data_IF_000360537647
#
_entry.id   IF_000360537647
#
_cell.length_a   1.000
_cell.length_b   1.000
_cell.length_c   1.000
_cell.angle_alpha   90.00
_cell.angle_beta   90.00
_cell.angle_gamma   90.00
#
_symmetry.space_group_name_H-M   'P 1'
#
loop_
_entity.id
_entity.type
_entity.pdbx_description
1 polymer ?
#
# COMPACT_ATOMS: atom_id res chain seq x y z
N UNK A 1 -7.57 3.76 -37.16
CA UNK A 1 -7.32 5.64 -37.37
C UNK A 1 -7.55 5.88 -38.48
N UNK A 2 -8.60 6.26 -39.22
CA UNK A 2 -8.71 5.94 -41.44
C UNK A 2 -7.73 7.28 -41.30
N UNK A 3 -7.67 7.31 -43.14
CA UNK A 3 -7.38 8.06 -43.57
C UNK A 3 -7.38 9.64 -43.79
N UNK A 4 -8.25 10.12 -43.28
CA UNK A 4 -8.50 11.38 -42.56
C UNK A 4 -7.91 11.87 -41.66
N UNK A 5 -7.07 10.58 -41.00
CA UNK A 5 -6.30 11.26 -39.67
C UNK A 5 -4.81 12.21 -39.95
N UNK A 6 -4.60 11.98 -40.94
CA UNK A 6 -3.39 12.06 -41.60
C UNK A 6 -3.78 13.45 -42.28
N UNK A 7 -4.43 14.46 -42.13
CA UNK A 7 -4.64 16.00 -42.21
C UNK A 7 -4.69 16.61 -41.19
N UNK A 8 -4.86 15.99 -39.83
CA UNK A 8 -5.18 16.63 -38.61
C UNK A 8 -4.11 17.17 -37.83
N UNK A 9 -3.81 18.56 -37.46
CA UNK A 9 -2.72 19.24 -36.91
C UNK A 9 -2.63 18.26 -35.43
N UNK A 10 -1.02 18.57 -34.97
CA UNK A 10 -0.78 17.91 -33.80
C UNK A 10 -2.08 17.92 -32.16
N UNK A 11 -2.90 19.51 -32.35
CA UNK A 11 -3.22 19.20 -31.39
C UNK A 11 -4.70 18.54 -31.45
N UNK A 12 -5.15 18.81 -33.14
CA UNK A 12 -6.23 17.90 -33.06
C UNK A 12 -5.88 16.41 -32.88
N UNK A 13 -4.94 15.61 -33.55
CA UNK A 13 -4.53 14.27 -33.43
C UNK A 13 -4.42 13.71 -31.67
N UNK A 14 -4.10 15.01 -30.73
CA UNK A 14 -4.51 14.68 -29.67
C UNK A 14 -5.34 14.62 -28.57
N UNK A 15 -6.24 15.16 -28.98
CA UNK A 15 -7.96 15.44 -28.58
C UNK A 15 -8.46 14.31 -29.28
N UNK A 16 -8.51 14.13 -30.19
CA UNK A 16 -9.31 12.47 -31.08
C UNK A 16 -8.41 11.33 -30.04
N UNK A 17 -7.19 11.22 -29.76
CA UNK A 17 -6.41 9.71 -29.11
C UNK A 17 -7.23 10.29 -27.67
N UNK A 18 -7.04 11.51 -27.25
CA UNK A 18 -7.81 11.74 -25.74
C UNK A 18 -9.11 11.56 -25.60
N UNK A 19 -10.36 11.83 -26.83
CA UNK A 19 -11.69 11.31 -26.70
C UNK A 19 -11.52 9.49 -26.70
N UNK A 20 -10.43 9.07 -27.51
CA UNK A 20 -10.38 7.76 -27.88
C UNK A 20 -10.54 6.83 -26.68
N UNK A 21 -9.32 7.48 -26.00
CA UNK A 21 -9.00 6.79 -24.32
C UNK A 21 -10.03 6.73 -23.65
N UNK A 22 -10.53 8.15 -23.56
CA UNK A 22 -11.81 8.03 -22.42
C UNK A 22 -12.82 7.23 -23.31
N UNK A 23 -13.31 7.34 -24.25
CA UNK A 23 -14.00 5.96 -24.91
C UNK A 23 -14.27 4.61 -24.46
N UNK A 24 -13.03 4.29 -23.61
CA UNK A 24 -12.58 2.52 -23.75
C UNK A 24 -12.22 2.60 -21.89
N UNK A 25 -11.38 3.99 -21.59
CA UNK A 25 -10.67 3.83 -20.16
C UNK A 25 -11.87 4.71 -19.46
N UNK A 26 -11.78 5.01 -18.41
CA UNK A 26 -12.30 5.88 -17.25
C UNK A 26 -11.11 5.67 -16.22
N UNK A 27 -10.85 7.08 -15.91
CA UNK A 27 -9.54 7.01 -14.72
C UNK A 27 -10.03 7.90 -13.55
N UNK A 28 -10.01 7.22 -12.11
CA UNK A 28 -10.50 7.92 -10.81
C UNK A 28 -9.10 8.01 -10.10
N UNK A 29 -8.68 8.48 -9.35
CA UNK A 29 -8.06 8.65 -7.88
C UNK A 29 -9.05 8.03 -7.11
N UNK A 30 -8.68 7.39 -6.30
CA UNK A 30 -9.34 6.79 -4.98
C UNK A 30 -10.59 7.36 -3.97
N UNK A 31 -10.39 9.41 -4.01
CA UNK A 31 -10.96 9.55 -3.22
C UNK A 31 -12.21 10.21 -4.58
N UNK A 32 -11.75 10.21 -5.37
CA UNK A 32 -13.28 10.51 -6.48
C UNK A 32 -13.96 9.48 -6.45
N UNK A 33 -13.07 8.10 -6.74
CA UNK A 33 -13.58 6.86 -6.96
C UNK A 33 -15.11 6.54 -5.80
N UNK A 34 -14.13 6.96 -4.40
CA UNK A 34 -15.29 6.75 -3.43
C UNK A 34 -16.53 7.66 -3.28
N UNK A 35 -16.32 8.99 -3.93
CA UNK A 35 -17.11 10.41 -3.65
C UNK A 35 -18.25 9.81 -5.18
N UNK A 36 -17.97 10.16 -6.20
CA UNK A 36 -18.52 9.51 -7.35
C UNK A 36 -19.71 8.21 -7.24
N UNK A 37 -18.96 7.26 -6.36
CA UNK A 37 -19.88 6.19 -5.67
C UNK A 37 -20.89 6.43 -4.88
N UNK A 38 -20.85 7.09 -3.42
CA UNK A 38 -21.63 7.88 -2.88
C UNK A 38 -22.73 8.61 -3.64
N UNK A 39 -21.85 9.76 -4.40
CA UNK A 39 -23.02 10.48 -5.09
C UNK A 39 -24.62 10.19 -5.58
N UNK A 40 -23.89 9.07 -6.70
CA UNK A 40 -24.88 7.85 -7.67
C UNK A 40 -25.65 7.04 -6.65
N UNK A 41 -25.06 6.27 -5.38
CA UNK A 41 -26.00 5.80 -4.56
C UNK A 41 -26.67 6.20 -3.88
N UNK A 42 -26.63 7.77 -3.70
CA UNK A 42 -27.63 8.31 -2.39
C UNK A 42 -26.64 8.15 -0.64
N UNK A 43 -25.60 8.31 -1.23
CA UNK A 43 -24.98 7.84 -0.01
C UNK A 43 -23.98 6.63 0.71
N UNK A 44 -24.18 5.47 0.12
CA UNK A 44 -23.57 4.08 0.35
C UNK A 44 -22.08 3.99 0.53
N UNK A 45 -21.57 3.89 1.22
CA UNK A 45 -20.06 3.51 1.74
C UNK A 45 -19.27 1.95 1.57
N UNK A 46 -20.07 1.28 1.50
CA UNK A 46 -19.56 -0.37 1.04
C UNK A 46 -20.26 -1.12 2.08
N UNK A 47 -21.28 -0.47 2.67
CA UNK A 47 -22.16 -1.34 3.78
C UNK A 47 -22.87 -2.72 3.10
N UNK A 48 -22.43 -4.08 3.51
CA UNK A 48 -22.98 -4.53 3.29
C UNK A 48 -24.74 -5.11 3.03
N UNK A 49 -24.87 -5.10 4.77
CA UNK A 49 -26.15 -4.72 5.25
C UNK A 49 -27.79 -3.12 4.66
N UNK A 50 -26.44 -2.83 3.76
CA UNK A 50 -27.16 -1.97 2.50
C UNK A 50 -27.10 -2.20 1.74
N UNK A 51 -26.76 -3.32 1.05
CA UNK A 51 -26.56 -3.66 -0.41
C UNK A 51 -28.46 -4.06 -0.93
N UNK A 52 -29.55 -3.10 -1.14
CA UNK A 52 -30.79 -2.79 -2.10
C UNK A 52 -30.22 -3.48 -3.31
N UNK A 53 -31.31 -3.47 -4.44
CA UNK A 53 -31.76 -3.94 -5.90
C UNK A 53 -31.06 -2.96 -5.96
N UNK A 54 -31.03 -1.79 -5.98
CA UNK A 54 -30.60 -0.40 -6.80
C UNK A 54 -29.21 0.31 -6.42
N UNK A 55 -28.81 -0.81 -5.63
CA UNK A 55 -27.05 -0.98 -5.31
C UNK A 55 -26.22 -1.49 -6.33
N UNK A 56 -27.36 -3.07 -5.92
CA UNK A 56 -26.93 -4.06 -7.31
C UNK A 56 -27.12 -3.67 -8.77
N UNK A 57 -27.80 -3.19 -9.04
CA UNK A 57 -28.05 -2.74 -10.09
C UNK A 57 -26.94 -1.63 -10.49
N UNK A 58 -26.99 -0.95 -9.48
CA UNK A 58 -25.55 -0.18 -9.68
C UNK A 58 -24.66 -0.60 -10.40
N UNK A 59 -23.91 -1.68 -9.22
CA UNK A 59 -22.67 -2.30 -9.44
C UNK A 59 -22.75 -3.15 -10.62
N UNK A 60 -24.59 -3.84 -11.57
CA UNK A 60 -23.97 -4.59 -12.46
C UNK A 60 -23.69 -3.45 -13.00
N UNK A 61 -24.66 -2.60 -13.74
CA UNK A 61 -24.46 -1.75 -15.10
C UNK A 61 -23.11 -1.06 -14.87
N UNK A 62 -22.44 -0.54 -13.74
CA UNK A 62 -20.92 -0.26 -13.90
C UNK A 62 -20.04 -0.89 -13.79
N UNK A 63 -20.11 -1.75 -13.54
CA UNK A 63 -18.67 -2.69 -13.01
C UNK A 63 -18.84 -4.34 -14.02
N UNK A 64 -19.95 -4.66 -14.11
CA UNK A 64 -20.07 -6.11 -14.80
C UNK A 64 -18.92 -5.69 -16.18
N UNK A 65 -18.80 -6.98 -16.71
CA UNK A 65 -17.85 -7.19 -17.71
C UNK A 65 -16.71 -5.99 -17.70
N UNK A 66 -16.05 -5.43 -16.97
CA UNK A 66 -14.87 -4.83 -16.61
C UNK A 66 -13.47 -5.45 -16.10
N UNK A 67 -12.72 -4.90 -16.51
CA UNK A 67 -11.17 -4.53 -16.30
C UNK A 67 -10.94 -3.37 -15.53
N UNK A 68 -10.91 -4.26 -14.01
CA UNK A 68 -10.30 -2.71 -12.80
C UNK A 68 -8.93 -3.24 -12.54
N UNK A 69 -8.07 -1.98 -13.12
CA UNK A 69 -6.85 -1.61 -12.49
C UNK A 69 -6.77 -1.04 -11.40
N UNK A 70 -6.08 -1.50 -10.84
CA UNK A 70 -5.68 -0.42 -9.32
C UNK A 70 -4.08 -0.40 -8.83
N UNK A 71 -3.68 0.69 -9.19
CA UNK A 71 -2.46 1.43 -8.91
C UNK A 71 -2.31 1.76 -7.42
N UNK A 72 -0.87 1.16 -7.21
CA UNK A 72 -0.51 1.55 -5.78
C UNK A 72 -1.45 0.99 -5.46
N UNK A 73 -1.79 -0.09 -4.92
CA UNK A 73 -2.94 -0.57 -4.05
C UNK A 73 -2.91 -0.27 -2.34
N UNK A 74 -2.01 -0.60 -2.09
CA UNK A 74 -1.49 -0.10 -0.87
C UNK A 74 -1.75 1.01 0.12
N UNK A 75 -2.05 2.12 -1.06
CA UNK A 75 -2.77 3.49 -0.81
C UNK A 75 -3.74 2.75 -0.38
N UNK A 76 -5.08 2.31 -0.66
CA UNK A 76 -6.03 2.17 -0.05
C UNK A 76 -6.00 1.89 1.37
N UNK A 77 -4.90 1.17 1.98
CA UNK A 77 -4.79 0.58 3.25
C UNK A 77 -4.04 1.92 4.38
N UNK A 78 -3.30 2.40 3.49
CA UNK A 78 -2.07 3.21 4.54
C UNK A 78 -2.45 4.76 4.24
N UNK A 79 -3.66 5.36 3.42
CA UNK A 79 -3.82 6.70 3.76
C UNK A 79 -4.22 6.94 5.36
N UNK A 80 -3.35 8.28 5.44
CA UNK A 80 -3.50 9.40 6.58
C UNK A 80 -4.73 9.49 6.72
N UNK A 81 -5.24 9.70 6.17
CA UNK A 81 -7.06 10.08 6.47
C UNK A 81 -8.12 8.76 6.11
N UNK A 82 -8.23 8.68 7.80
CA UNK A 82 -8.61 6.99 8.25
C UNK A 82 -10.06 7.21 7.80
N UNK A 83 -10.59 8.17 7.50
CA UNK A 83 -12.35 7.77 6.99
C UNK A 83 -12.86 7.66 5.99
N UNK A 84 -11.52 8.15 5.13
CA UNK A 84 -11.64 7.85 3.64
C UNK A 84 -11.52 6.28 3.25
N UNK A 85 -10.34 5.49 4.43
CA UNK A 85 -10.29 4.46 4.19
C UNK A 85 -11.25 3.76 4.43
N UNK A 86 -12.08 3.99 5.65
CA UNK A 86 -13.26 3.24 5.75
C UNK A 86 -14.44 3.10 5.09
N UNK A 87 -14.25 3.81 3.88
CA UNK A 87 -15.32 4.07 2.71
C UNK A 87 -14.52 3.16 1.59
N UNK A 88 -13.08 3.33 0.90
CA UNK A 88 -13.15 2.78 0.21
C UNK A 88 -12.50 1.10 0.04
N UNK A 89 -12.27 0.80 0.87
CA UNK A 89 -12.23 -1.08 0.92
C UNK A 89 -13.41 -1.70 1.12
N UNK A 90 -14.56 -1.10 1.73
CA UNK A 90 -15.91 -1.92 1.77
C UNK A 90 -16.42 -2.01 0.53
N UNK A 91 -16.32 -0.56 -0.54
CA UNK A 91 -16.95 -0.06 -2.07
C UNK A 91 -16.21 -1.35 -2.80
N UNK A 92 -14.90 -1.36 -2.87
CA UNK A 92 -14.06 -2.31 -3.87
C UNK A 92 -14.82 -3.38 -3.15
N UNK A 93 -14.71 -3.87 -2.03
CA UNK A 93 -15.02 -5.30 -1.86
C UNK A 93 -16.76 -5.71 -2.19
N UNK A 94 -17.26 -4.83 -1.98
CA UNK A 94 -18.86 -4.98 -2.23
C UNK A 94 -19.04 -5.27 -3.84
N UNK A 95 -18.05 -3.92 -4.88
CA UNK A 95 -18.21 -4.48 -6.40
C UNK A 95 -17.49 -5.67 -6.45
N UNK A 96 -16.19 -6.18 -5.82
CA UNK A 96 -16.01 -7.50 -6.26
C UNK A 96 -16.24 -8.59 -6.10
N UNK A 97 -17.29 -8.69 -5.09
CA UNK A 97 -18.22 -9.67 -4.46
C UNK A 97 -19.66 -9.89 -6.13
N UNK A 98 -19.99 -8.61 -5.92
CA UNK A 98 -21.77 -8.62 -6.51
C UNK A 98 -21.21 -8.47 -8.00
N UNK A 99 -20.69 -7.73 -8.50
CA UNK A 99 -19.97 -7.35 -10.25
C UNK A 99 -20.00 -8.84 -10.98
N UNK A 100 -19.72 -8.90 -12.13
CA UNK A 100 -19.84 -10.05 -12.74
C UNK A 100 -18.80 -10.24 -13.51
N UNK A 101 -18.23 -11.26 -14.04
CA UNK A 101 -17.42 -11.06 -15.35
C UNK A 101 -16.14 -10.14 -14.82
N UNK A 102 -15.47 -9.73 -13.60
CA UNK A 102 -14.48 -8.78 -13.61
C UNK A 102 -13.53 -9.42 -13.71
N UNK A 103 -12.10 -8.79 -14.37
CA UNK A 103 -10.91 -9.00 -14.64
C UNK A 103 -10.44 -7.63 -13.56
N UNK A 104 -9.22 -8.31 -12.43
CA UNK A 104 -9.15 -7.82 -11.10
C UNK A 104 -6.69 -7.88 -11.89
N UNK A 105 -6.94 -6.54 -11.76
CA UNK A 105 -5.26 -6.57 -11.50
C UNK A 105 -4.87 -5.13 -10.55
N UNK A 106 -3.98 -5.88 -10.05
CA UNK A 106 -3.76 -5.02 -8.30
C UNK A 106 -2.25 -4.77 -8.38
N UNK A 107 -1.78 -3.69 -8.70
CA UNK A 107 -0.01 -3.50 -8.62
C UNK A 107 0.41 -2.71 -7.56
N UNK A 108 1.54 -2.94 -7.16
CA UNK A 108 2.01 -2.20 -6.01
C UNK A 108 3.81 -2.79 -5.86
N UNK A 109 4.45 -1.85 -5.88
CA UNK A 109 6.16 -1.84 -5.51
C UNK A 109 6.20 -2.28 -4.05
N UNK A 110 5.41 -2.28 -3.30
CA UNK A 110 5.65 -2.16 -1.57
C UNK A 110 4.09 -2.83 -1.02
N UNK A 111 3.86 -4.40 -1.82
CA UNK A 111 2.08 -4.56 -1.00
C UNK A 111 2.25 -4.73 0.23
N UNK A 112 3.03 -4.74 1.15
CA UNK A 112 3.38 -4.69 2.94
C UNK A 112 4.09 -3.54 3.37
N UNK A 113 3.20 -2.28 3.32
CA UNK A 113 3.40 -0.95 3.91
C UNK A 113 3.77 -1.06 5.42
N UNK A 114 3.23 -0.96 6.24
CA UNK A 114 3.49 -0.81 7.15
C UNK A 114 3.42 -2.20 8.24
N UNK A 115 2.75 -3.21 7.91
CA UNK A 115 2.72 -4.94 8.50
C UNK A 115 2.31 -5.79 7.85
N UNK A 116 3.18 -6.82 7.64
CA UNK A 116 2.95 -8.30 6.79
C UNK A 116 1.52 -8.66 6.61
N UNK A 117 0.89 -8.85 7.40
CA UNK A 117 -0.71 -8.89 7.81
C UNK A 117 -1.65 -8.07 6.47
N UNK A 118 -1.21 -7.04 6.30
CA UNK A 118 -1.80 -6.72 4.89
C UNK A 118 -2.09 -7.29 3.41
N UNK A 119 -1.48 -7.64 3.45
CA UNK A 119 -1.28 -8.62 2.22
C UNK A 119 -2.63 -9.43 2.87
N UNK A 120 -2.94 -10.13 3.54
CA UNK A 120 -4.16 -10.50 3.25
C UNK A 120 -5.64 -10.12 2.67
N UNK A 121 -5.88 -8.69 2.69
CA UNK A 121 -6.60 -8.03 2.22
C UNK A 121 -6.28 -8.10 0.77
N UNK A 122 -5.33 -8.02 -0.01
CA UNK A 122 -5.04 -8.12 -1.32
C UNK A 122 -5.01 -9.75 -2.02
N UNK A 123 -4.68 -10.56 -1.19
CA UNK A 123 -4.83 -11.64 -1.63
C UNK A 123 -6.76 -12.04 -1.74
N UNK A 124 -7.22 -11.57 -0.71
CA UNK A 124 -8.77 -12.09 -0.59
C UNK A 124 -9.67 -11.25 -1.71
N UNK A 125 -9.07 -9.76 -2.20
CA UNK A 125 -9.60 -9.72 -3.42
C UNK A 125 -9.55 -10.27 -4.63
N UNK A 126 -8.39 -10.67 -4.48
CA UNK A 126 -8.19 -11.66 -5.81
C UNK A 126 -9.01 -13.12 -5.83
N UNK A 127 -9.45 -13.42 -4.35
CA UNK A 127 -9.62 -14.63 -4.28
C UNK A 127 -11.36 -14.65 -4.46
N UNK A 128 -11.68 -13.74 -3.76
CA UNK A 128 -13.18 -13.40 -3.89
C UNK A 128 -13.95 -13.06 -5.23
N UNK A 129 -12.91 -12.29 -6.38
CA UNK A 129 -12.84 -11.96 -7.45
C UNK A 129 -13.12 -13.85 -7.94
N UNK A 130 -12.63 -14.33 -7.71
CA UNK A 130 -12.57 -15.73 -8.59
C UNK A 130 -13.24 -16.56 -7.71
N UNK A 131 -14.41 -15.58 -6.72
CA UNK A 131 -15.17 -16.85 -5.90
C UNK A 131 -14.87 -17.88 -5.21
N UNK A 132 -13.21 -17.96 -4.58
CA UNK A 132 -12.70 -18.78 -4.10
C UNK A 132 -12.55 -18.55 -2.33
N UNK A 133 -12.55 -19.67 -1.66
CA UNK A 133 -12.43 -19.74 -0.53
C UNK A 133 -11.62 -18.59 0.10
N UNK A 134 -11.62 -16.93 0.59
CA UNK A 134 -11.17 -16.42 1.84
C UNK A 134 -9.97 -17.02 2.66
N UNK A 135 -9.24 -16.32 2.97
CA UNK A 135 -7.87 -16.59 4.01
C UNK A 135 -8.16 -15.89 5.04
N UNK A 136 -8.15 -16.13 6.39
CA UNK A 136 -7.91 -15.02 7.35
C UNK A 136 -6.62 -14.79 8.25
N UNK A 137 -6.63 -13.84 8.40
CA UNK A 137 -5.12 -13.56 9.22
C UNK A 137 -4.54 -13.95 10.42
N UNK A 138 -5.82 -15.44 10.45
CA UNK A 138 -5.22 -16.58 12.02
C UNK A 138 -4.85 -17.62 11.28
N UNK A 139 -4.81 -17.55 9.67
CA UNK A 139 -4.57 -19.01 9.18
C UNK A 139 -3.46 -18.88 8.67
N UNK A 140 -2.52 -17.64 8.35
CA UNK A 140 -1.05 -17.52 8.34
C UNK A 140 -0.38 -16.52 9.59
N UNK A 141 -0.91 -15.91 10.18
CA UNK A 141 0.12 -14.95 11.06
C UNK A 141 -0.72 -15.46 12.54
N UNK A 142 0.60 -15.66 13.55
CA UNK A 142 0.31 -15.94 14.91
C UNK A 142 -0.10 -15.02 15.92
N UNK A 143 -0.85 -15.28 16.62
CA UNK A 143 -1.64 -13.60 16.95
C UNK A 143 -1.02 -13.38 18.19
N UNK A 144 -0.02 -13.93 18.25
CA UNK A 144 0.39 -13.29 19.89
C UNK A 144 2.03 -12.45 19.14
N UNK A 145 2.37 -12.89 18.23
CA UNK A 145 3.70 -12.20 17.98
C UNK A 145 3.64 -11.79 16.68
N UNK A 146 3.02 -12.10 15.81
CA UNK A 146 2.87 -11.77 14.13
C UNK A 146 3.66 -12.93 13.04
N UNK A 147 4.59 -13.39 14.02
CA UNK A 147 5.06 -14.59 13.13
C UNK A 147 4.45 -15.26 12.37
N UNK A 148 4.88 -15.97 11.21
CA UNK A 148 4.33 -16.75 10.47
C UNK A 148 4.22 -18.19 11.23
N UNK A 149 2.91 -18.59 10.74
CA UNK A 149 2.94 -19.91 11.36
C UNK A 149 3.62 -20.87 10.39
N UNK A 150 3.95 -22.41 11.28
CA UNK A 150 4.61 -23.49 9.98
C UNK A 150 4.03 -23.86 8.86
N UNK A 151 2.82 -23.94 8.65
CA UNK A 151 2.46 -24.44 7.48
C UNK A 151 1.90 -22.88 6.14
N UNK A 152 2.37 -22.06 6.98
CA UNK A 152 1.65 -20.26 6.21
C UNK A 152 2.21 -20.49 4.89
N UNK A 153 3.59 -20.55 4.45
CA UNK A 153 4.28 -20.53 3.52
C UNK A 153 3.50 -21.39 2.44
N UNK A 154 3.19 -22.96 2.30
CA UNK A 154 2.18 -23.75 1.78
C UNK A 154 1.04 -22.99 1.44
N UNK A 155 0.18 -22.66 2.56
CA UNK A 155 -0.90 -22.12 2.02
C UNK A 155 -0.85 -20.50 1.34
N UNK A 156 0.01 -19.83 1.73
CA UNK A 156 0.25 -18.84 0.68
C UNK A 156 0.65 -19.19 -0.65
N UNK A 157 1.80 -20.27 -1.06
CA UNK A 157 1.80 -20.68 -2.21
C UNK A 157 0.56 -21.00 -3.40
N UNK A 158 -0.26 -22.16 -1.91
CA UNK A 158 -1.39 -22.81 -2.98
C UNK A 158 -2.00 -21.45 -3.45
N UNK A 159 -2.43 -20.51 -2.47
CA UNK A 159 -3.16 -19.68 -2.82
C UNK A 159 -3.43 -18.73 -3.47
N UNK A 160 -1.91 -18.28 -3.78
CA UNK A 160 -1.09 -17.45 -4.67
C UNK A 160 -1.24 -17.63 -5.79
N UNK A 161 -1.27 -19.29 -6.44
CA UNK A 161 -0.83 -19.63 -7.60
C UNK A 161 -1.48 -19.14 -8.42
N UNK A 162 -0.56 -18.95 -9.82
CA UNK A 162 -0.95 -18.00 -10.98
C UNK A 162 -1.71 -16.73 -10.64
N UNK A 163 -1.90 -16.01 -9.28
CA UNK A 163 -2.16 -14.77 -9.59
C UNK A 163 -1.30 -13.94 -9.42
N UNK A 164 0.02 -13.82 -8.96
CA UNK A 164 1.58 -13.18 -8.83
C UNK A 164 2.38 -13.18 -9.78
N UNK A 165 2.59 -12.15 -10.42
CA UNK A 165 3.60 -11.81 -11.72
C UNK A 165 4.15 -10.77 -10.85
N UNK A 166 5.97 -10.74 -11.12
CA UNK A 166 6.89 -9.81 -10.47
C UNK A 166 8.30 -9.71 -11.25
N UNK A 167 8.82 -8.33 -11.82
CA UNK A 167 10.27 -8.61 -12.11
C UNK A 167 11.33 -8.55 -11.13
N UNK A 168 11.90 -9.64 -11.17
CA UNK A 168 13.20 -9.64 -10.36
C UNK A 168 14.33 -8.89 -10.53
N UNK A 169 14.14 -7.67 -9.69
CA UNK A 169 15.30 -6.33 -9.97
C UNK A 169 16.64 -6.57 -9.98
N UNK A 170 16.71 -7.96 -9.17
CA UNK A 170 18.78 -8.34 -8.79
C UNK A 170 19.36 -8.65 -10.58
N UNK A 171 18.97 -8.03 -11.63
CA UNK A 171 20.56 -7.68 -11.90
C UNK A 171 21.45 -6.82 -12.34
N UNK A 172 22.43 -7.60 -11.53
CA UNK A 172 23.53 -6.51 -11.20
C UNK A 172 23.91 -5.46 -12.10
N UNK A 173 23.82 -5.76 -13.30
CA UNK A 173 24.11 -4.78 -13.94
C UNK A 173 22.75 -3.68 -14.56
N UNK A 174 21.55 -3.76 -13.97
CA UNK A 174 20.84 -2.54 -13.88
C UNK A 174 20.45 -1.90 -12.82
N UNK A 175 20.57 -2.53 -11.73
CA UNK A 175 20.72 -1.56 -10.68
C UNK A 175 22.20 -1.14 -10.34
N UNK A 176 22.17 -0.08 -9.53
CA UNK A 176 23.20 0.56 -8.83
C UNK A 176 24.07 -0.27 -7.47
N UNK A 177 24.87 -0.85 -7.42
CA UNK A 177 25.37 -1.49 -5.84
C UNK A 177 25.52 -0.24 -5.25
N UNK A 178 25.32 -1.05 -4.04
CA UNK A 178 25.26 0.05 -2.63
C UNK A 178 26.78 -0.18 -2.21
N UNK A 179 27.54 0.38 -2.77
CA UNK A 179 28.98 0.61 -2.21
C UNK A 179 29.14 1.18 -0.63
N UNK A 180 30.02 0.09 0.18
CA UNK A 180 29.71 0.42 1.84
C UNK A 180 30.90 0.56 1.74
N UNK A 181 31.93 2.26 2.73
CA UNK A 181 32.73 2.48 3.11
C UNK A 181 33.64 0.78 3.72
N UNK A 182 35.15 0.82 2.70
CA UNK A 182 35.46 -0.56 2.92
C UNK A 182 36.22 -0.44 4.77
N UNK A 183 36.08 0.73 5.06
CA UNK A 183 37.35 0.61 6.25
C UNK A 183 36.12 1.59 7.83
N UNK A 184 34.75 1.59 7.39
CA UNK A 184 34.30 2.22 8.23
C UNK A 184 33.99 1.51 9.41
N UNK A 185 34.88 1.44 10.76
CA UNK A 185 34.45 0.49 11.94
C UNK A 185 33.25 1.36 12.20
N UNK A 186 31.95 0.58 11.61
CA UNK A 186 30.46 0.97 11.76
C UNK A 186 30.53 1.00 12.97
N UNK A 187 30.03 1.65 14.27
CA UNK A 187 29.89 2.01 15.51
C UNK A 187 28.82 1.35 15.46
N UNK A 188 28.72 0.16 16.65
CA UNK A 188 27.39 -0.68 16.88
C UNK A 188 26.59 0.11 17.72
N UNK A 189 25.75 0.95 17.39
CA UNK A 189 24.20 1.85 18.47
C UNK A 189 24.18 0.83 19.62
N UNK A 190 25.07 1.02 20.47
CA UNK A 190 24.95 0.20 21.49
C UNK A 190 23.98 0.65 22.96
N UNK A 191 23.21 1.72 22.88
CA UNK A 191 22.49 2.45 23.56
C UNK A 191 21.28 3.24 22.71
N UNK A 192 19.96 2.99 23.20
CA UNK A 192 18.89 3.60 23.49
C UNK A 192 19.18 5.25 23.53
N UNK A 193 18.89 5.94 22.77
CA UNK A 193 18.08 7.91 22.51
C UNK A 193 18.28 8.30 24.37
N UNK A 194 17.71 7.37 25.04
CA UNK A 194 17.32 7.73 26.67
C UNK A 194 18.48 7.33 27.06
N UNK A 195 19.91 7.11 26.79
CA UNK A 195 21.19 6.54 27.15
C UNK A 195 21.18 4.95 28.07
N UNK A 196 20.21 4.41 27.94
CA UNK A 196 20.18 3.15 28.38
C UNK A 196 20.53 2.03 27.18
N UNK A 197 21.35 0.61 27.76
CA UNK A 197 22.52 -0.31 26.91
C UNK A 197 21.35 -0.99 26.45
N UNK A 198 21.65 -0.99 25.28
CA UNK A 198 20.86 -2.15 24.14
C UNK A 198 21.02 -3.34 24.27
N UNK A 199 19.89 -4.24 24.81
CA UNK A 199 20.17 -5.44 25.24
C UNK A 199 20.97 -6.46 23.95
N UNK A 200 21.95 -7.51 24.16
CA UNK A 200 22.23 -7.82 22.84
C UNK A 200 21.45 -8.59 22.12
N UNK A 201 20.26 -8.70 22.09
CA UNK A 201 18.95 -9.71 21.52
C UNK A 201 18.13 -8.82 20.65
N UNK A 202 18.25 -7.29 21.16
CA UNK A 202 17.48 -6.53 20.68
C UNK A 202 17.89 -5.36 19.97
N UNK A 203 19.34 -5.63 19.34
CA UNK A 203 20.02 -4.50 18.05
C UNK A 203 19.77 -4.93 16.77
N UNK A 204 19.72 -4.08 16.30
CA UNK A 204 19.89 -4.21 14.46
C UNK A 204 20.62 -4.77 14.16
N UNK A 205 20.60 -6.43 13.64
CA UNK A 205 21.72 -7.26 13.18
C UNK A 205 21.63 -7.46 11.77
N UNK A 206 20.96 -6.52 11.01
CA UNK A 206 20.43 -6.56 9.52
C UNK A 206 20.63 -5.46 8.81
N UNK A 207 20.99 -4.45 9.46
CA UNK A 207 21.06 -2.96 8.72
C UNK A 207 22.78 -2.36 9.25
N UNK A 208 23.04 -1.88 8.14
CA UNK A 208 24.64 -0.94 8.45
C UNK A 208 24.38 0.10 8.56
N UNK A 209 24.62 0.92 9.62
CA UNK A 209 24.15 1.67 9.85
C UNK A 209 25.43 2.52 9.37
N UNK A 210 25.19 3.75 8.39
CA UNK A 210 26.77 4.87 8.73
C UNK A 210 25.72 5.94 9.36
N UNK A 211 26.94 6.28 10.32
CA UNK A 211 27.10 7.54 11.29
C UNK A 211 27.71 8.64 10.24
N UNK A 212 27.30 9.82 10.29
CA UNK A 212 27.36 10.92 9.99
C UNK A 212 27.57 11.82 10.77
N UNK A 213 28.78 12.85 11.35
CA UNK A 213 29.17 13.92 11.99
C UNK A 213 28.57 14.72 11.63
N UNK A 214 27.51 15.31 12.95
CA UNK A 214 26.73 16.84 12.39
C UNK A 214 27.86 17.76 12.35
N UNK A 215 27.68 18.89 11.36
CA UNK A 215 28.45 19.93 11.22
C UNK A 215 27.74 21.14 12.59
N UNK A 216 28.33 22.07 12.91
CA UNK A 216 28.44 22.68 14.54
C UNK A 216 27.12 23.25 13.94
N UNK A 217 26.29 23.83 12.91
CA UNK A 217 25.41 24.48 12.71
C UNK A 217 24.00 23.43 12.52
N UNK A 218 24.43 22.05 11.92
CA UNK A 218 23.05 21.11 11.99
C UNK A 218 23.12 20.65 13.61
N UNK A 219 24.19 20.65 14.16
CA UNK A 219 24.32 20.41 15.55
C UNK A 219 23.45 20.97 16.54
N UNK A 220 23.71 22.89 16.23
CA UNK A 220 23.10 23.81 17.38
C UNK A 220 21.40 23.36 16.63
N UNK A 221 21.40 23.22 15.55
CA UNK A 221 19.93 23.51 15.35
C UNK A 221 18.79 22.32 15.88
N UNK A 222 19.67 21.00 15.70
CA UNK A 222 18.99 19.76 16.29
C UNK A 222 18.74 20.15 17.78
N UNK A 223 19.94 20.48 18.50
CA UNK A 223 20.25 20.61 20.11
C UNK A 223 18.97 21.37 20.24
N UNK A 224 18.72 22.91 19.81
CA UNK A 224 17.87 23.92 20.06
C UNK A 224 16.27 23.23 19.69
N UNK A 225 15.96 22.33 18.84
CA UNK A 225 14.91 22.37 18.47
C UNK A 225 14.51 20.92 19.73
N UNK A 226 15.38 20.24 20.00
CA UNK A 226 15.36 19.29 20.99
C UNK A 226 14.86 19.35 22.11
N UNK A 227 15.65 20.85 22.75
CA UNK A 227 15.40 21.54 24.40
C UNK A 227 14.22 22.03 24.01
N UNK A 228 13.60 22.75 23.14
CA UNK A 228 12.36 23.44 22.81
C UNK A 228 11.48 22.16 22.86
N UNK A 229 11.46 21.13 22.36
CA UNK A 229 10.34 19.98 22.49
C UNK A 229 9.87 19.47 23.76
N UNK A 230 11.41 19.64 24.43
CA UNK A 230 11.12 19.19 26.32
C UNK A 230 11.05 20.49 26.94
N UNK A 231 10.96 21.21 27.05
CA UNK A 231 10.62 22.39 27.66
C UNK A 231 8.63 22.29 27.32
N UNK A 232 8.25 22.21 26.10
CA UNK A 232 7.06 22.31 25.54
C UNK A 232 6.26 21.11 26.20
N UNK A 233 7.02 19.92 26.90
CA UNK A 233 6.70 18.41 27.01
C UNK A 233 5.93 17.92 25.89
N UNK A 234 6.24 18.25 24.40
CA UNK A 234 6.09 17.38 23.16
C UNK A 234 6.87 16.49 23.56
N UNK A 235 8.27 16.06 23.78
CA UNK A 235 9.17 14.84 24.30
C UNK A 235 8.70 14.85 25.78
N UNK A 236 8.00 13.32 25.99
CA UNK A 236 8.29 13.60 27.50
C UNK A 236 9.40 13.19 27.75
N UNK A 237 10.16 13.51 29.02
CA UNK A 237 11.80 13.05 29.24
C UNK A 237 11.85 11.47 28.95
N UNK A 238 12.86 11.01 28.04
CA UNK A 238 12.60 10.27 27.72
C UNK A 238 13.38 8.82 28.27
N UNK A 239 12.66 9.00 29.60
CA UNK A 239 12.14 7.83 30.63
C UNK A 239 11.57 6.63 30.30
N UNK A 240 12.18 5.53 29.96
CA UNK A 240 12.07 4.26 29.91
C UNK A 240 10.47 3.76 30.14
N UNK A 241 9.46 4.10 29.64
CA UNK A 241 8.22 3.63 29.28
C UNK A 241 7.29 3.57 28.05
N UNK A 242 8.23 4.50 26.67
CA UNK A 242 7.61 4.09 25.53
C UNK A 242 8.31 4.29 24.69
N UNK A 243 9.42 3.28 24.71
CA UNK A 243 10.08 2.13 23.61
C UNK A 243 9.43 0.49 24.07
N UNK A 244 8.46 0.34 23.62
CA UNK A 244 8.45 -1.06 23.79
C UNK A 244 8.12 -1.22 22.27
#
# INVERSE_FOLDING_TARGET
LGQESLFLSKNQKIKEIQKLIKSYYQFAGYIKFANDIKDRTGGWKGEEDLIDDKIRDFISREYDDRVIIIDEIQNIKTGKEKELQKTIQPILQSIIKYAKNIKLVLMSATPMFDRPDEIIFYINLLLENDKRKLISKSDIFNSKDGSLKLNAIDILKEVLKGYVSYVRAEKPFIFPFRIYPKNSSIPKIEYYLSGKKIENNKGINYTRIITNIMKTYQQNTYLKHLNDKIQNGSIRDLNDKDVS
#
